data_IF_254451224988
#
_entry.id   IF_254451224988
#
_cell.length_a   1.000
_cell.length_b   1.000
_cell.length_c   1.000
_cell.angle_alpha   90.00
_cell.angle_beta   90.00
_cell.angle_gamma   90.00
#
_symmetry.space_group_name_H-M   'P 1'
#
loop_
_entity.id
_entity.type
_entity.pdbx_description
1 polymer ?
#
# COMPACT_ATOMS: atom_id res chain seq x y z
N UNK A 1 2.43 27.21 -21.60
CA UNK A 1 1.40 26.53 -20.12
C UNK A 1 1.29 25.17 -19.97
N UNK A 2 2.02 24.48 -19.16
CA UNK A 2 1.44 23.48 -18.91
C UNK A 2 0.15 23.45 -18.02
N UNK A 3 -0.73 22.66 -18.71
CA UNK A 3 -2.19 21.89 -18.60
C UNK A 3 -2.24 21.28 -17.08
N UNK A 4 -2.52 22.35 -15.88
CA UNK A 4 -2.67 21.55 -14.88
C UNK A 4 -3.95 20.12 -14.78
N UNK A 5 -3.40 19.25 -15.19
CA UNK A 5 -4.58 18.28 -15.12
C UNK A 5 -5.13 18.29 -13.60
N UNK A 6 -6.67 18.15 -13.36
CA UNK A 6 -6.74 18.35 -11.90
C UNK A 6 -6.70 16.39 -11.26
N UNK A 7 -6.22 16.54 -10.28
CA UNK A 7 -5.90 15.10 -9.72
C UNK A 7 -7.39 14.64 -9.42
N UNK A 8 -7.69 13.50 -9.79
CA UNK A 8 -9.04 13.06 -9.97
C UNK A 8 -8.96 12.26 -7.98
N UNK A 9 -9.85 12.54 -7.28
CA UNK A 9 -9.87 11.49 -6.20
C UNK A 9 -10.50 9.94 -6.53
N UNK A 10 -10.01 9.03 -5.79
CA UNK A 10 -10.60 7.96 -6.15
C UNK A 10 -12.32 7.70 -5.97
N UNK A 11 -13.06 6.86 -6.10
CA UNK A 11 -14.37 6.37 -6.00
C UNK A 11 -14.50 6.23 -4.49
N UNK A 12 -13.65 5.74 -3.57
CA UNK A 12 -13.67 6.03 -2.47
C UNK A 12 -13.55 7.18 -1.53
N UNK A 13 -12.63 7.96 -2.10
CA UNK A 13 -12.31 9.45 -1.28
C UNK A 13 -13.74 10.18 -1.96
N UNK A 14 -14.40 10.20 -2.66
CA UNK A 14 -15.19 10.66 -3.21
C UNK A 14 -16.93 10.78 -2.63
N UNK A 15 -16.51 9.30 -1.56
CA UNK A 15 -17.96 8.54 -1.18
C UNK A 15 -17.43 8.88 0.62
N UNK A 16 -16.35 8.51 1.10
CA UNK A 16 -15.93 8.69 2.13
C UNK A 16 -16.41 10.61 2.53
N UNK A 17 -16.86 10.88 3.78
CA UNK A 17 -17.55 11.89 3.94
C UNK A 17 -16.55 11.97 5.64
N UNK A 18 -15.45 12.51 5.49
CA UNK A 18 -14.15 13.23 6.69
C UNK A 18 -14.71 14.00 8.01
N UNK A 19 -15.84 14.96 7.33
CA UNK A 19 -16.48 15.99 8.27
C UNK A 19 -17.92 15.87 8.41
N UNK A 20 -18.86 14.57 8.70
CA UNK A 20 -20.12 14.87 8.25
C UNK A 20 -21.13 15.54 9.74
N UNK A 21 -20.31 16.36 10.27
CA UNK A 21 -20.61 17.47 11.58
C UNK A 21 -20.90 18.80 10.52
N UNK A 22 -20.23 18.57 9.17
CA UNK A 22 -20.45 19.87 8.50
C UNK A 22 -21.70 20.64 7.95
N UNK A 23 -22.38 19.32 7.75
CA UNK A 23 -23.98 18.95 6.90
C UNK A 23 -23.69 19.64 5.42
N UNK A 24 -22.76 19.90 4.86
CA UNK A 24 -22.50 20.37 3.23
C UNK A 24 -21.28 19.54 3.08
N UNK A 25 -21.33 19.09 1.68
CA UNK A 25 -20.03 19.21 1.33
C UNK A 25 -19.29 20.19 0.23
N UNK A 26 -18.30 20.11 1.14
CA UNK A 26 -17.63 21.17 0.55
C UNK A 26 -16.37 20.60 -0.63
N UNK A 27 -16.52 21.14 -1.74
CA UNK A 27 -15.85 20.54 -3.15
C UNK A 27 -14.68 21.29 -2.79
N UNK A 28 -13.70 20.47 -2.38
CA UNK A 28 -12.34 21.47 -2.13
C UNK A 28 -11.48 20.72 -3.44
N UNK A 29 -10.56 21.85 -4.04
CA UNK A 29 -9.35 20.69 -4.92
C UNK A 29 -8.69 19.75 -4.39
N UNK A 30 -8.92 18.55 -4.75
CA UNK A 30 -7.95 17.57 -4.43
C UNK A 30 -6.23 17.72 -4.90
N UNK A 31 -5.29 18.02 -3.95
CA UNK A 31 -3.92 18.62 -3.88
C UNK A 31 -3.60 17.57 -3.87
N UNK A 32 -2.26 17.24 -4.40
CA UNK A 32 -1.36 16.21 -4.29
C UNK A 32 -0.94 15.65 -2.97
N UNK A 33 -1.10 16.26 -1.62
CA UNK A 33 -0.96 16.36 -0.49
C UNK A 33 -1.96 15.04 -0.25
N UNK A 34 -3.49 15.36 -0.39
CA UNK A 34 -4.44 14.61 -0.68
C UNK A 34 -4.47 12.98 -0.80
N UNK A 35 -3.53 12.93 -2.39
CA UNK A 35 -3.65 11.92 -3.24
C UNK A 35 -2.27 11.08 -2.49
N UNK A 36 -1.01 12.01 -1.91
CA UNK A 36 -0.46 11.29 -0.93
C UNK A 36 -1.46 10.34 -0.08
N UNK A 37 -2.14 10.81 0.95
CA UNK A 37 -2.50 10.44 2.23
C UNK A 37 -3.82 9.47 1.81
N UNK A 38 -4.42 9.65 0.52
CA UNK A 38 -5.50 8.74 0.07
C UNK A 38 -4.91 7.51 -0.24
N UNK A 39 -3.18 7.57 -0.87
CA UNK A 39 -2.82 6.45 -1.19
C UNK A 39 -2.09 5.58 -0.14
N UNK A 40 -1.29 6.54 1.08
CA UNK A 40 -1.28 5.85 2.20
C UNK A 40 -1.77 5.41 3.12
N UNK A 41 -3.21 5.27 3.43
CA UNK A 41 -4.08 4.67 3.68
C UNK A 41 -5.09 3.72 3.09
N UNK A 42 -4.71 3.20 1.38
CA UNK A 42 -5.02 2.71 1.28
C UNK A 42 -3.96 1.49 0.79
N UNK A 43 -2.98 1.86 0.74
CA UNK A 43 -1.52 0.71 1.45
C UNK A 43 -1.63 0.14 2.57
N UNK A 44 -2.19 0.74 3.29
CA UNK A 44 -2.20 0.22 5.12
C UNK A 44 -3.66 -0.69 5.24
N UNK A 45 -4.72 -0.01 4.02
CA UNK A 45 -5.66 -0.98 4.30
C UNK A 45 -5.32 -2.34 3.70
N UNK A 46 -4.20 -2.17 2.51
CA UNK A 46 -4.54 -3.10 1.99
C UNK A 46 -3.29 -4.28 2.73
N UNK A 47 -2.50 -3.41 3.19
CA UNK A 47 -1.28 -4.76 3.92
C UNK A 47 -1.92 -5.22 5.13
N UNK A 48 -2.70 -4.54 5.72
CA UNK A 48 -3.13 -5.05 7.23
C UNK A 48 -4.57 -6.29 6.63
N UNK A 49 -5.19 -5.88 5.56
CA UNK A 49 -6.47 -7.25 5.27
C UNK A 49 -5.41 -8.56 5.15
N UNK A 50 -5.87 -9.66 5.72
CA UNK A 50 -5.16 -10.74 5.71
C UNK A 50 -5.90 -11.55 4.72
N UNK A 51 -5.30 -12.03 3.42
CA UNK A 51 -5.98 -13.03 2.45
C UNK A 51 -6.12 -14.64 2.91
N UNK A 52 -7.70 -14.97 2.41
CA UNK A 52 -8.07 -16.04 3.34
C UNK A 52 -7.51 -17.44 2.88
N UNK A 53 -7.41 -18.50 3.72
CA UNK A 53 -6.83 -19.94 2.88
C UNK A 53 -7.22 -20.23 1.84
N UNK A 54 -8.32 -19.81 0.90
CA UNK A 54 -9.36 -20.20 0.23
C UNK A 54 -8.27 -20.69 -0.95
N UNK A 55 -8.14 -21.72 -1.70
CA UNK A 55 -7.84 -22.32 -2.58
C UNK A 55 -8.51 -22.54 -3.97
N UNK A 56 -8.86 -21.71 -5.26
CA UNK A 56 -9.80 -21.83 -5.90
C UNK A 56 -8.92 -22.76 -7.28
N UNK A 57 -10.00 -23.69 -7.98
CA UNK A 57 -9.43 -24.11 -9.36
C UNK A 57 -8.29 -23.37 -10.10
N UNK A 58 -7.28 -23.61 -10.31
CA UNK A 58 -6.62 -22.83 -11.76
C UNK A 58 -6.92 -22.49 -12.55
N UNK A 59 -8.46 -22.39 -13.16
CA UNK A 59 -8.92 -22.35 -14.21
C UNK A 59 -9.74 -21.01 -14.09
N UNK A 60 -9.77 -20.61 -12.61
CA UNK A 60 -10.52 -19.44 -11.85
C UNK A 60 -9.41 -18.80 -11.96
N UNK A 61 -8.87 -17.73 -13.12
CA UNK A 61 -7.62 -16.99 -12.66
C UNK A 61 -8.34 -15.59 -12.31
N UNK A 62 -9.19 -14.71 -12.44
CA UNK A 62 -9.72 -14.08 -12.55
C UNK A 62 -9.95 -13.59 -10.70
N UNK A 63 -10.34 -14.85 -10.24
CA UNK A 63 -10.43 -14.87 -8.80
C UNK A 63 -8.82 -14.09 -8.16
N UNK A 64 -7.66 -14.92 -8.89
CA UNK A 64 -6.17 -14.28 -8.27
C UNK A 64 -6.88 -12.89 -8.14
N UNK A 65 -7.28 -12.07 -9.40
CA UNK A 65 -7.03 -10.43 -9.17
C UNK A 65 -8.74 -9.89 -8.63
N UNK A 66 -9.28 -11.07 -7.66
CA UNK A 66 -10.58 -10.18 -7.04
C UNK A 66 -10.20 -9.95 -5.88
N UNK A 67 -11.40 -9.07 -5.24
CA UNK A 67 -11.54 -9.19 -3.63
C UNK A 67 -11.01 -10.17 -2.68
N UNK A 68 -11.67 -11.39 -3.52
CA UNK A 68 -11.33 -12.36 -2.43
C UNK A 68 -9.77 -12.61 -1.93
N UNK A 69 -8.54 -11.86 -3.47
CA UNK A 69 -7.36 -11.98 -2.88
C UNK A 69 -6.83 -11.06 -2.48
N UNK A 70 -7.97 -10.01 -1.96
CA UNK A 70 -7.51 -8.75 -1.25
C UNK A 70 -6.88 -8.62 0.13
N UNK A 71 -5.37 -8.00 -0.31
CA UNK A 71 -4.71 -8.30 1.14
C UNK A 71 -3.42 -9.01 0.84
N UNK A 72 -2.55 -9.26 2.04
CA UNK A 72 -1.28 -10.05 2.23
C UNK A 72 -1.60 -11.73 2.78
N UNK A 73 -0.59 -12.53 1.89
CA UNK A 73 -0.84 -13.54 2.50
C UNK A 73 -0.14 -13.79 3.71
N UNK A 74 -0.69 -14.70 4.68
CA UNK A 74 -0.23 -15.25 5.91
C UNK A 74 1.37 -15.04 6.05
N UNK A 75 1.87 -14.20 6.52
CA UNK A 75 3.39 -14.75 6.33
C UNK A 75 3.99 -14.42 7.78
N UNK A 76 3.06 -14.91 9.28
CA UNK A 76 3.58 -15.43 10.51
C UNK A 76 4.42 -16.41 10.87
N UNK A 77 4.42 -17.34 10.09
CA UNK A 77 5.23 -18.23 9.95
C UNK A 77 6.82 -17.98 9.21
N UNK A 78 6.87 -16.83 9.25
CA UNK A 78 8.43 -16.47 8.16
C UNK A 78 9.39 -15.68 9.02
N UNK A 79 10.74 -16.86 8.82
CA UNK A 79 11.58 -15.84 9.61
C UNK A 79 12.41 -14.36 9.14
N UNK A 80 11.51 -13.48 9.80
CA UNK A 80 11.76 -12.01 9.53
C UNK A 80 13.33 -11.69 10.42
N UNK A 81 13.68 -12.64 11.10
CA UNK A 81 15.05 -12.38 11.68
C UNK A 81 16.52 -12.62 10.65
N UNK A 82 15.88 -13.72 9.54
CA UNK A 82 16.65 -13.65 8.28
C UNK A 82 16.62 -12.68 7.33
N UNK A 83 17.96 -12.33 6.61
CA UNK A 83 17.98 -12.13 5.49
C UNK A 83 17.07 -12.63 4.03
N UNK A 84 16.84 -13.62 4.23
CA UNK A 84 15.94 -14.16 3.06
C UNK A 84 14.64 -13.98 3.12
N UNK A 85 14.58 -14.32 4.76
CA UNK A 85 12.76 -14.28 4.78
C UNK A 85 12.31 -12.60 5.12
N UNK A 86 12.76 -11.77 5.10
CA UNK A 86 13.06 -10.10 4.66
C UNK A 86 12.55 -9.97 3.50
N UNK A 87 13.89 -10.69 2.50
CA UNK A 87 13.08 -10.32 1.06
C UNK A 87 12.37 -11.31 0.61
N UNK A 88 11.69 -12.27 0.87
CA UNK A 88 10.59 -13.29 0.49
C UNK A 88 9.25 -11.97 0.66
N UNK A 89 9.33 -11.29 1.82
CA UNK A 89 8.09 -10.87 2.39
C UNK A 89 7.99 -9.10 1.79
N UNK A 90 9.44 -8.62 1.49
CA UNK A 90 9.48 -7.65 0.60
C UNK A 90 9.09 -7.75 -0.84
N UNK A 91 9.24 -8.80 -1.69
CA UNK A 91 8.72 -9.50 -2.80
C UNK A 91 7.39 -9.86 -2.97
N UNK A 92 6.84 -10.52 -1.42
CA UNK A 92 5.20 -10.43 -1.49
C UNK A 92 4.31 -9.23 -1.36
N UNK A 93 4.78 -7.97 -0.44
CA UNK A 93 4.61 -6.83 -0.45
C UNK A 93 4.48 -6.53 -2.00
N UNK A 94 5.66 -6.16 -2.77
CA UNK A 94 5.76 -5.67 -4.27
C UNK A 94 4.76 -6.28 -4.89
N UNK A 95 4.76 -7.85 -5.12
CA UNK A 95 3.41 -8.18 -6.13
C UNK A 95 2.07 -8.15 -5.56
N UNK A 96 1.81 -7.76 -4.06
CA UNK A 96 0.26 -7.53 -3.50
C UNK A 96 0.49 -5.72 -4.44
N UNK A 97 0.77 -4.83 -4.08
CA UNK A 97 0.82 -3.80 -4.23
C UNK A 97 0.22 -3.46 -5.59
N UNK A 98 1.31 -4.05 -6.48
CA UNK A 98 1.28 -3.93 -7.85
C UNK A 98 -0.09 -4.61 -8.20
N UNK A 99 -0.67 -5.29 -7.88
CA UNK A 99 -1.57 -6.39 -7.81
C UNK A 99 -3.19 -5.23 -7.71
N UNK A 100 -2.97 -4.37 -6.37
CA UNK A 100 -4.06 -4.21 -5.91
C UNK A 100 -4.17 -2.44 -6.03
N UNK A 101 -2.86 -1.56 -6.04
CA UNK A 101 -2.67 -0.20 -6.37
C UNK A 101 -2.75 0.02 -7.74
N UNK A 102 -3.26 0.19 -8.73
CA UNK A 102 -3.74 0.50 -10.26
C UNK A 102 -3.01 1.79 -10.63
N UNK A 103 -2.67 3.03 -9.50
CA UNK A 103 -1.98 4.03 -9.97
C UNK A 103 -0.58 4.13 -9.67
N UNK A 104 0.04 2.98 -9.55
CA UNK A 104 1.89 3.01 -9.25
C UNK A 104 1.90 1.86 -10.68
N UNK A 105 2.75 2.96 -11.69
CA UNK A 105 3.15 2.29 -12.70
C UNK A 105 4.14 0.86 -12.01
N UNK A 106 5.45 1.22 -11.22
CA UNK A 106 6.30 0.46 -10.44
C UNK A 106 6.66 0.87 -9.05
N UNK A 107 6.52 -0.32 -8.19
CA UNK A 107 6.76 -0.49 -7.07
C UNK A 107 8.00 -1.21 -6.51
N UNK A 108 8.47 -1.10 -5.90
CA UNK A 108 10.28 -1.83 -5.02
C UNK A 108 10.16 -1.31 -3.67
N UNK A 109 9.84 -2.58 -2.71
CA UNK A 109 9.94 -2.86 -1.88
C UNK A 109 11.52 -3.20 -0.99
N UNK A 110 12.14 -2.06 0.18
CA UNK A 110 13.63 -2.34 0.31
C UNK A 110 13.13 -2.64 2.24
N UNK A 111 14.17 -3.54 2.38
CA UNK A 111 14.39 -3.12 4.35
C UNK A 111 15.26 -1.80 4.56
N UNK A 112 15.32 -1.14 5.56
CA UNK A 112 15.64 -0.24 6.05
C UNK A 112 17.17 0.12 6.64
N UNK A 113 17.30 -1.22 7.36
CA UNK A 113 18.46 -1.76 8.33
C UNK A 113 18.30 -2.59 8.51
N UNK A 114 19.81 -3.48 8.46
CA UNK A 114 19.58 -4.79 9.18
C UNK A 114 20.53 -5.15 10.44
N UNK A 115 20.96 -4.05 10.93
CA UNK A 115 21.80 -3.88 12.45
C UNK A 115 21.57 -3.74 13.68
N UNK A 116 20.02 -3.79 14.04
CA UNK A 116 19.87 -3.39 15.53
C UNK A 116 18.87 -4.88 15.55
N UNK A 117 20.06 -6.20 16.74
CA UNK A 117 19.21 -7.13 17.03
C UNK A 117 18.07 -6.52 17.98
N UNK A 118 17.77 -5.43 18.98
CA UNK A 118 17.39 -5.29 19.65
C UNK A 118 15.47 -4.74 19.40
N UNK A 119 15.97 -3.69 18.36
CA UNK A 119 14.65 -3.61 17.61
C UNK A 119 13.75 -4.54 17.14
N UNK A 120 12.70 -4.96 17.67
CA UNK A 120 11.50 -5.61 17.14
C UNK A 120 10.98 -5.52 15.59
N UNK A 121 10.79 -4.33 15.20
CA UNK A 121 10.04 -3.64 14.35
C UNK A 121 11.12 -3.81 13.45
N UNK A 122 10.35 -4.49 12.18
CA UNK A 122 10.78 -4.18 11.00
C UNK A 122 10.68 -3.49 10.33
N UNK A 123 11.78 -2.75 9.67
CA UNK A 123 11.13 -1.23 8.52
C UNK A 123 11.41 -1.64 7.83
N UNK A 124 10.76 -1.22 6.43
CA UNK A 124 10.24 -1.17 5.10
C UNK A 124 10.81 0.02 4.86
N UNK A 125 11.06 -0.40 2.95
CA UNK A 125 10.54 1.35 2.55
C UNK A 125 10.03 0.89 1.06
N UNK A 126 9.02 1.54 0.92
CA UNK A 126 8.34 1.73 0.00
C UNK A 126 8.63 2.73 -1.10
N UNK A 127 9.10 2.58 -2.75
CA UNK A 127 9.55 3.09 -3.52
C UNK A 127 8.55 3.03 -4.80
N UNK A 128 7.78 4.15 -5.35
CA UNK A 128 6.64 3.85 -5.83
C UNK A 128 6.41 5.04 -7.26
N UNK A 129 6.08 4.76 -8.18
CA UNK A 129 6.28 5.57 -9.16
C UNK A 129 4.94 5.70 -9.61
N UNK A 130 4.36 6.92 -9.82
CA UNK A 130 2.72 6.72 -9.70
C UNK A 130 2.84 7.42 -10.91
N UNK A 131 1.30 6.99 -11.43
CA UNK A 131 0.97 7.75 -12.57
C UNK A 131 0.37 8.79 -12.90
N UNK A 132 0.57 9.88 -12.99
CA UNK A 132 0.49 11.37 -12.95
C UNK A 132 0.24 11.46 -14.51
N UNK A 133 -0.04 13.21 -14.76
CA UNK A 133 0.25 13.78 -15.74
C UNK A 133 0.60 15.00 -15.87
N UNK A 134 1.48 16.12 -16.24
CA UNK A 134 2.53 15.16 -17.64
C UNK A 134 3.40 13.95 -17.53
N UNK A 135 3.76 13.97 -16.49
CA UNK A 135 4.74 12.31 -16.11
C UNK A 135 4.48 12.57 -15.21
N UNK A 136 5.41 10.75 -14.89
CA UNK A 136 5.17 9.86 -13.51
C UNK A 136 6.00 10.84 -12.39
N UNK A 137 5.67 10.62 -11.47
CA UNK A 137 6.32 11.25 -10.00
C UNK A 137 6.48 9.81 -9.12
N UNK A 138 7.76 10.54 -8.39
CA UNK A 138 8.37 9.26 -7.51
C UNK A 138 7.58 9.41 -6.04
N UNK A 139 7.45 8.11 -5.55
CA UNK A 139 6.78 8.69 -4.03
C UNK A 139 7.53 7.14 -3.36
N UNK A 140 7.55 8.03 -2.21
CA UNK A 140 8.27 7.15 -1.14
C UNK A 140 7.93 7.07 0.47
N UNK A 141 7.31 6.06 0.99
CA UNK A 141 6.49 5.21 1.77
C UNK A 141 7.44 4.78 2.90
N UNK A 142 7.38 4.83 3.92
CA UNK A 142 8.26 4.17 5.39
C UNK A 142 7.26 3.22 5.48
N UNK A 143 7.20 2.66 6.05
CA UNK A 143 6.49 1.06 6.65
C UNK A 143 7.20 0.79 7.92
N UNK A 144 6.85 0.40 8.64
CA UNK A 144 6.90 -0.46 9.95
C UNK A 144 5.83 -1.50 10.42
N UNK A 145 6.46 -2.57 10.48
CA UNK A 145 5.78 -4.17 11.02
C UNK A 145 6.01 -4.46 12.16
N UNK A 146 4.92 -4.58 12.77
CA UNK A 146 4.94 -5.15 14.10
C UNK A 146 5.01 -6.69 14.10
N UNK A 147 5.98 -6.96 15.12
CA UNK A 147 6.31 -8.35 15.56
C UNK A 147 5.67 -9.05 15.90
N UNK A 148 4.73 -8.53 16.66
CA UNK A 148 3.32 -9.35 17.41
C UNK A 148 2.29 -9.76 17.05
N UNK A 149 1.37 -8.61 16.18
CA UNK A 149 0.44 -8.85 15.60
C UNK A 149 0.31 -8.75 14.43
N UNK A 150 1.20 -8.30 13.41
CA UNK A 150 1.93 -8.32 12.18
C UNK A 150 1.48 -7.58 11.12
N UNK A 151 0.72 -6.21 12.16
CA UNK A 151 0.04 -5.62 11.33
C UNK A 151 1.66 -4.35 10.83
N UNK A 152 1.15 -4.00 10.10
CA UNK A 152 1.70 -3.04 8.99
C UNK A 152 1.18 -1.50 8.83
N UNK A 153 2.27 -0.30 9.62
CA UNK A 153 2.15 0.94 10.02
C UNK A 153 2.56 1.69 8.60
N UNK A 154 1.62 2.72 8.12
CA UNK A 154 2.41 3.24 6.63
C UNK A 154 2.71 4.71 7.36
N UNK A 155 3.76 5.64 6.92
CA UNK A 155 4.28 6.39 6.91
C UNK A 155 4.87 7.54 5.50
N UNK A 156 4.17 8.51 5.60
CA UNK A 156 4.82 9.47 4.47
C UNK A 156 6.31 9.87 4.70
N UNK A 157 7.42 9.84 4.19
CA UNK A 157 9.16 10.32 4.12
C UNK A 157 9.29 11.47 3.85
#
# INVERSE_FOLDING_TARGET
MKSSQQLLPSLLDRLIDDSPELGKDVIQPFTWKDMRHSVRRDLENLLNAKVSWLVWPKWCKELDCSIFAYGLPDFSAMPLSSTNGRQVLCRIIEETIRKFEPRFLDVTVTVVSEEQPLDRILRLRIYALFHATPEPEEVIFDSEVEPVCLGIRISES
#
